data_IF_117534470227
#
_entry.id   IF_117534470227
#
_cell.length_a   1.000
_cell.length_b   1.000
_cell.length_c   1.000
_cell.angle_alpha   90.00
_cell.angle_beta   90.00
_cell.angle_gamma   90.00
#
_symmetry.space_group_name_H-M   'P 1'
#
loop_
_entity.id
_entity.type
_entity.pdbx_description
1 polymer ?
#
# COMPACT_ATOMS: atom_id res chain seq x y z
N UNK A 1 -37.05 -2.86 -12.52
CA UNK A 1 -35.78 -3.00 -12.32
C UNK A 1 -35.61 -3.58 -11.26
N UNK A 2 -35.31 -5.11 -11.13
CA UNK A 2 -35.09 -4.88 -9.55
C UNK A 2 -33.67 -4.90 -9.10
N UNK A 3 -33.64 -4.00 -7.57
CA UNK A 3 -32.18 -3.88 -7.09
C UNK A 3 -31.54 -5.13 -6.64
N UNK A 4 -30.39 -5.62 -7.59
CA UNK A 4 -29.45 -6.50 -7.55
C UNK A 4 -29.17 -6.06 -6.06
N UNK A 5 -29.24 -6.55 -5.22
CA UNK A 5 -28.69 -6.74 -3.73
C UNK A 5 -27.86 -7.23 -3.67
N UNK A 6 -26.42 -6.46 -2.57
CA UNK A 6 -25.17 -7.09 -2.25
C UNK A 6 -24.90 -8.69 -1.75
N UNK A 7 -24.18 -9.19 -3.23
CA UNK A 7 -24.47 -10.32 -3.08
C UNK A 7 -23.42 -11.50 -2.39
N UNK A 8 -23.61 -10.83 -0.54
CA UNK A 8 -22.76 -11.36 0.59
C UNK A 8 -21.98 -11.85 0.50
N UNK A 9 -23.09 -13.40 0.21
CA UNK A 9 -22.34 -14.88 0.29
C UNK A 9 -21.33 -15.08 -0.49
N UNK A 10 -21.63 -14.63 -1.77
CA UNK A 10 -20.55 -14.93 -3.05
C UNK A 10 -19.34 -13.98 -2.82
N UNK A 11 -19.13 -13.05 -2.20
CA UNK A 11 -18.34 -12.12 -1.91
C UNK A 11 -17.17 -12.89 -0.49
N UNK A 12 -17.89 -13.24 0.14
CA UNK A 12 -17.49 -14.30 1.74
C UNK A 12 -16.93 -15.26 0.69
N UNK A 13 -17.10 -15.87 0.09
CA UNK A 13 -17.10 -17.50 -0.71
C UNK A 13 -15.37 -17.41 -1.65
N UNK A 14 -15.29 -16.01 -2.43
CA UNK A 14 -14.30 -15.74 -3.08
C UNK A 14 -13.48 -14.94 -2.07
N UNK A 15 -13.45 -14.34 -1.48
CA UNK A 15 -12.06 -13.75 -0.35
C UNK A 15 -12.28 -14.71 0.33
N UNK A 16 -12.44 -16.26 1.13
CA UNK A 16 -12.32 -17.00 1.65
C UNK A 16 -11.35 -18.17 0.87
N UNK A 17 -11.85 -18.15 -0.11
CA UNK A 17 -10.49 -18.95 -1.35
C UNK A 17 -9.23 -18.26 -2.01
N UNK A 18 -9.45 -17.02 -1.73
CA UNK A 18 -8.46 -15.78 -2.27
C UNK A 18 -7.62 -15.83 -1.17
N UNK A 19 -7.85 -16.14 -0.17
CA UNK A 19 -6.97 -16.27 1.74
C UNK A 19 -6.51 -17.73 1.69
N UNK A 20 -6.85 -18.88 0.75
CA UNK A 20 -6.76 -20.24 1.86
C UNK A 20 -5.31 -20.50 0.46
N UNK A 21 -6.10 -20.46 -0.85
CA UNK A 21 -5.06 -20.79 -2.10
C UNK A 21 -5.78 -19.93 -3.45
N UNK A 22 -4.46 -19.75 -4.16
CA UNK A 22 -4.89 -18.87 -4.87
C UNK A 22 -5.10 -19.49 -6.13
N UNK A 23 -5.41 -19.61 -7.11
CA UNK A 23 -6.44 -20.27 -8.33
C UNK A 23 -4.91 -20.12 -9.56
N UNK A 24 -5.03 -20.80 -10.13
CA UNK A 24 -3.84 -20.70 -11.55
C UNK A 24 -3.82 -19.73 -12.04
N UNK A 25 -4.66 -19.19 -12.88
CA UNK A 25 -4.94 -17.96 -13.51
C UNK A 25 -4.50 -16.87 -12.60
N UNK A 26 -3.85 -17.21 -11.30
CA UNK A 26 -3.27 -15.48 -10.47
C UNK A 26 -1.85 -15.95 -10.47
N UNK A 27 -1.37 -16.77 -11.05
CA UNK A 27 0.13 -17.23 -11.63
C UNK A 27 0.93 -16.13 -12.11
N UNK A 28 0.23 -14.90 -12.91
CA UNK A 28 1.17 -13.81 -13.37
C UNK A 28 1.14 -13.10 -12.39
N UNK A 29 0.51 -13.66 -11.45
CA UNK A 29 0.72 -12.12 -10.11
C UNK A 29 1.08 -12.66 -8.71
N UNK A 30 2.05 -14.00 -9.22
CA UNK A 30 2.75 -14.20 -8.02
C UNK A 30 3.52 -13.46 -7.16
N UNK A 31 4.33 -12.82 -7.86
CA UNK A 31 5.67 -11.65 -7.42
C UNK A 31 4.36 -10.43 -6.82
N UNK A 32 2.95 -10.64 -6.82
CA UNK A 32 2.02 -9.63 -5.67
C UNK A 32 1.04 -10.62 -5.09
N UNK A 33 1.45 -11.93 -4.55
CA UNK A 33 1.23 -12.67 -3.88
C UNK A 33 0.87 -12.07 -2.32
N UNK A 34 1.23 -11.22 -1.48
CA UNK A 34 1.09 -10.46 0.02
C UNK A 34 0.27 -9.32 -0.63
N UNK A 35 0.16 -8.87 -1.28
CA UNK A 35 -0.48 -7.91 -1.64
C UNK A 35 -1.95 -8.71 -1.83
N UNK A 36 -2.69 -9.60 -3.08
CA UNK A 36 -3.47 -10.53 -2.95
C UNK A 36 -4.10 -10.85 -1.80
N UNK A 37 -3.08 -11.49 -1.10
CA UNK A 37 -3.57 -11.88 0.68
C UNK A 37 -4.38 -10.79 1.24
N UNK A 38 -3.56 -9.57 1.17
CA UNK A 38 -4.37 -8.23 1.59
C UNK A 38 -5.55 -8.18 1.90
N UNK A 39 -5.54 -8.33 0.16
CA UNK A 39 -7.17 -7.85 -0.31
C UNK A 39 -8.16 -8.75 0.57
N UNK A 40 -7.30 -10.05 0.02
CA UNK A 40 -8.23 -11.56 0.43
C UNK A 40 -8.72 -10.88 2.02
N UNK A 41 -7.71 -11.03 3.17
CA UNK A 41 -8.20 -10.77 4.36
C UNK A 41 -9.03 -9.30 4.70
N UNK A 42 -8.35 -8.48 3.73
CA UNK A 42 -8.83 -7.12 4.23
C UNK A 42 -10.81 -7.03 3.85
N UNK A 43 -11.11 -7.84 2.63
CA UNK A 43 -12.46 -7.83 1.87
C UNK A 43 -13.05 -8.98 3.62
N UNK A 44 -12.82 -10.28 3.89
CA UNK A 44 -13.17 -10.51 4.58
C UNK A 44 -13.46 -9.87 6.11
N UNK A 45 -12.43 -9.12 6.53
CA UNK A 45 -12.56 -8.14 7.82
C UNK A 45 -13.72 -6.94 7.41
N UNK A 46 -13.58 -6.76 6.31
CA UNK A 46 -14.69 -5.64 5.95
C UNK A 46 -16.21 -5.93 6.07
N UNK A 47 -16.08 -7.69 5.23
CA UNK A 47 -17.56 -8.16 5.62
C UNK A 47 -17.48 -8.86 7.21
N UNK A 48 -17.03 -8.58 8.17
CA UNK A 48 -16.91 -9.29 9.44
C UNK A 48 -17.24 -10.77 9.49
N UNK A 49 -16.30 -11.26 8.79
CA UNK A 49 -15.96 -13.32 8.39
C UNK A 49 -14.68 -13.57 8.80
N UNK A 50 -13.96 -12.43 9.37
CA UNK A 50 -12.40 -12.99 9.87
C UNK A 50 -12.30 -14.11 10.76
N UNK A 51 -13.50 -14.82 11.57
CA UNK A 51 -13.73 -15.56 11.89
C UNK A 51 -13.28 -17.12 11.38
N UNK A 52 -13.20 -17.01 9.92
CA UNK A 52 -13.29 -17.71 9.06
C UNK A 52 -11.86 -18.66 8.79
N UNK A 53 -10.91 -17.65 8.99
CA UNK A 53 -9.72 -17.84 8.70
C UNK A 53 -9.00 -18.32 9.77
N UNK A 54 -7.65 -19.04 9.94
CA UNK A 54 -6.90 -19.51 10.96
C UNK A 54 -5.79 -17.86 11.17
N UNK A 55 -5.88 -17.26 11.91
CA UNK A 55 -5.37 -16.14 11.96
C UNK A 55 -3.76 -16.08 12.46
N UNK A 56 -3.30 -17.15 13.53
CA UNK A 56 -2.16 -17.62 13.82
C UNK A 56 -1.47 -17.98 12.72
N UNK A 57 -2.28 -18.86 11.72
CA UNK A 57 -1.35 -19.94 10.55
C UNK A 57 -1.14 -18.11 9.58
N UNK A 58 -2.24 -17.06 9.31
CA UNK A 58 -2.09 -16.12 8.23
C UNK A 58 -0.59 -15.33 9.04
N UNK A 59 -0.65 -14.85 10.54
CA UNK A 59 0.64 -14.35 10.87
C UNK A 59 2.11 -15.08 10.50
N UNK A 60 1.71 -16.43 10.47
CA UNK A 60 2.80 -17.07 10.41
C UNK A 60 3.42 -17.21 8.94
N UNK A 61 2.28 -17.42 8.27
CA UNK A 61 2.31 -16.95 6.85
C UNK A 61 3.12 -15.82 5.99
N UNK A 62 2.48 -14.55 6.57
CA UNK A 62 2.44 -13.31 6.63
C UNK A 62 4.68 -13.01 6.99
N UNK A 63 5.17 -13.25 8.13
CA UNK A 63 6.15 -13.48 8.72
C UNK A 63 6.80 -14.29 7.67
N UNK A 64 6.71 -15.24 7.45
CA UNK A 64 7.46 -15.75 6.17
C UNK A 64 8.50 -15.28 5.45
N UNK A 65 7.50 -13.91 4.99
CA UNK A 65 7.36 -13.25 3.92
C UNK A 65 8.82 -11.84 3.89
N UNK A 66 8.59 -12.10 5.53
CA UNK A 66 10.03 -10.97 6.44
C UNK A 66 11.49 -11.43 5.65
N UNK A 67 12.27 -10.14 5.05
CA UNK A 67 13.39 -10.07 5.04
C UNK A 67 14.05 -9.62 5.86
N UNK A 68 15.45 -10.27 6.40
CA UNK A 68 16.44 -10.36 7.67
C UNK A 68 17.85 -10.12 7.13
N UNK A 69 18.47 -9.39 7.56
CA UNK A 69 19.84 -9.11 7.28
C UNK A 69 20.38 -10.37 7.47
N UNK A 70 21.91 -10.62 7.31
CA UNK A 70 22.09 -11.89 7.41
C UNK A 70 23.48 -11.46 8.37
N UNK A 71 23.58 -12.40 9.23
CA UNK A 71 24.28 -12.52 10.31
C UNK A 71 25.62 -11.95 10.19
N UNK A 72 26.38 -12.00 9.54
CA UNK A 72 27.55 -12.18 8.53
C UNK A 72 27.87 -11.05 7.38
N UNK A 73 27.16 -10.21 6.86
CA UNK A 73 26.83 -9.06 5.45
C UNK A 73 26.79 -7.86 6.17
N UNK A 74 27.72 -6.97 5.45
CA UNK A 74 27.64 -5.62 5.81
C UNK A 74 25.96 -4.83 5.91
N UNK A 75 26.02 -4.45 7.19
CA UNK A 75 24.45 -3.89 8.06
C UNK A 75 24.67 -2.32 6.82
N UNK A 76 25.22 -2.02 5.82
CA UNK A 76 25.40 -1.19 5.21
C UNK A 76 25.59 -1.45 3.33
N UNK A 77 25.27 -2.99 3.09
CA UNK A 77 25.05 -3.44 1.54
C UNK A 77 24.24 -2.43 1.19
N UNK A 78 23.57 -1.52 1.80
CA UNK A 78 22.10 -0.60 1.04
C UNK A 78 21.19 -1.33 0.56
N UNK A 79 20.69 -3.07 1.50
CA UNK A 79 19.42 -3.55 1.08
C UNK A 79 18.10 -3.10 1.98
N UNK A 80 17.05 -3.50 1.48
CA UNK A 80 15.79 -3.54 1.91
C UNK A 80 14.91 -3.85 2.96
N UNK A 81 15.51 -4.36 3.72
CA UNK A 81 14.68 -5.40 4.90
C UNK A 81 13.39 -5.37 5.24
N UNK A 82 12.58 -5.61 4.29
CA UNK A 82 10.82 -5.22 4.61
C UNK A 82 10.59 -6.97 4.62
N UNK A 83 9.21 -6.56 3.75
CA UNK A 83 8.56 -8.04 3.41
C UNK A 83 8.70 -8.33 1.59
N UNK A 84 8.88 -9.26 1.44
CA UNK A 84 8.77 -9.46 -0.48
C UNK A 84 7.22 -9.67 -0.53
N UNK A 85 7.27 -9.20 -2.12
CA UNK A 85 5.79 -9.76 -2.38
C UNK A 85 5.65 -11.42 -2.92
N UNK A 86 6.47 -11.99 -3.05
CA UNK A 86 6.77 -13.60 -3.08
C UNK A 86 7.97 -14.33 -2.77
N UNK A 87 7.20 -15.42 -1.97
CA UNK A 87 8.79 -16.51 -1.74
C UNK A 87 9.69 -16.48 -2.88
N UNK A 88 8.99 -16.62 -4.39
CA UNK A 88 9.78 -16.91 -5.43
C UNK A 88 11.17 -15.86 -5.89
N UNK A 89 10.77 -14.59 -5.04
CA UNK A 89 11.39 -13.46 -5.43
C UNK A 89 13.05 -13.85 -4.54
N UNK A 90 13.00 -14.81 -3.62
CA UNK A 90 13.83 -14.92 -2.41
C UNK A 90 14.89 -15.69 -3.35
N UNK A 91 14.67 -16.21 -4.27
CA UNK A 91 15.27 -17.37 -5.48
C UNK A 91 15.89 -16.88 -6.08
N UNK A 92 17.72 -16.26 -6.94
CA UNK A 92 17.99 -15.89 -7.58
C UNK A 92 17.94 -16.46 -8.78
N UNK A 93 17.66 -15.99 -10.04
CA UNK A 93 17.61 -16.90 -11.53
C UNK A 93 19.07 -17.77 -11.71
N UNK A 94 18.58 -18.76 -12.14
CA UNK A 94 19.68 -19.18 -12.70
C UNK A 94 20.51 -18.81 -13.44
N UNK A 95 21.74 -18.22 -13.13
CA UNK A 95 22.53 -16.85 -14.11
C UNK A 95 22.62 -15.71 -13.27
N UNK A 96 21.50 -15.06 -12.87
CA UNK A 96 21.65 -13.52 -12.41
C UNK A 96 21.71 -13.84 -10.61
N UNK A 97 23.22 -13.96 -10.19
CA UNK A 97 23.76 -13.38 -8.98
C UNK A 97 23.01 -11.89 -8.80
N UNK A 98 22.51 -11.40 -8.78
CA UNK A 98 21.90 -10.38 -8.60
C UNK A 98 22.46 -10.08 -6.93
N UNK A 99 23.57 -9.98 -6.28
CA UNK A 99 23.64 -9.85 -4.90
C UNK A 99 23.06 -8.37 -4.39
N UNK A 100 22.38 -7.44 -5.05
CA UNK A 100 21.06 -6.80 -4.24
C UNK A 100 19.73 -6.54 -4.71
N UNK A 101 19.06 -7.94 -5.09
CA UNK A 101 18.16 -8.57 -4.97
C UNK A 101 17.37 -9.52 -4.08
N UNK A 102 17.27 -8.62 -2.91
CA UNK A 102 16.24 -9.53 -1.67
C UNK A 102 15.28 -9.48 -1.87
N UNK A 103 14.53 -9.10 -2.90
CA UNK A 103 13.51 -8.99 -3.12
C UNK A 103 11.99 -8.16 -2.31
N UNK A 104 12.75 -7.12 -1.34
CA UNK A 104 12.27 -6.69 -0.40
C UNK A 104 11.34 -5.30 -1.35
N UNK A 105 10.06 -5.01 -1.11
CA UNK A 105 9.53 -3.64 -1.43
C UNK A 105 8.37 -3.18 -0.64
N UNK A 106 7.84 -1.93 -0.94
CA UNK A 106 7.87 -1.02 0.17
C UNK A 106 6.02 -1.22 0.16
N UNK A 107 5.74 -1.51 -0.61
CA UNK A 107 3.63 -2.07 -1.01
C UNK A 107 3.76 -3.25 -0.03
N UNK A 108 4.43 -3.97 -0.31
CA UNK A 108 4.97 -5.58 -0.15
C UNK A 108 4.68 -5.34 1.62
N UNK A 109 5.41 -4.76 2.16
CA UNK A 109 5.79 -4.63 3.97
C UNK A 109 4.72 -3.89 4.20
N UNK A 110 4.43 -2.99 3.13
CA UNK A 110 2.91 -2.05 3.71
C UNK A 110 1.32 -3.47 4.07
N UNK A 111 1.38 -4.36 3.28
CA UNK A 111 1.10 -5.24 2.79
C UNK A 111 0.53 -6.16 3.85
N UNK A 112 1.76 -6.35 4.17
CA UNK A 112 2.57 -7.61 5.81
C UNK A 112 2.13 -6.99 6.89
N UNK A 113 2.25 -5.70 6.84
CA UNK A 113 1.59 -5.47 8.43
C UNK A 113 0.50 -5.19 8.40
N UNK A 114 -0.39 -4.38 7.53
CA UNK A 114 -1.66 -4.31 7.39
C UNK A 114 -2.44 -5.68 7.60
N UNK A 115 -2.03 -6.57 7.03
CA UNK A 115 -2.68 -8.36 6.93
C UNK A 115 -2.53 -8.62 8.81
N UNK A 116 -1.02 -8.22 9.74
CA UNK A 116 -0.79 -8.72 10.69
C UNK A 116 -1.91 -7.70 11.57
N UNK A 117 -1.80 -6.41 11.28
CA UNK A 117 -2.69 -5.49 12.09
C UNK A 117 -4.22 -6.49 11.97
N UNK A 118 -4.52 -6.47 10.58
CA UNK A 118 -6.24 -7.20 10.53
C UNK A 118 -6.33 -8.46 11.50
N UNK A 119 -5.43 -9.22 11.19
CA UNK A 119 -5.78 -10.70 12.15
C UNK A 119 -5.25 -10.48 13.52
N UNK A 120 -5.01 -9.29 14.00
CA UNK A 120 -5.27 -9.14 15.42
C UNK A 120 -3.18 -9.31 15.95
N UNK A 121 -2.26 -9.52 15.42
CA UNK A 121 -0.87 -10.00 15.54
C UNK A 121 -0.54 -8.67 16.11
N UNK A 122 0.66 -8.93 17.49
CA UNK A 122 0.85 -7.44 17.77
C UNK A 122 2.64 -7.29 17.43
N UNK A 123 2.19 -6.01 16.33
CA UNK A 123 3.43 -5.85 15.84
C UNK A 123 4.58 -5.56 16.79
N UNK A 124 4.52 -5.33 17.58
CA UNK A 124 5.49 -4.98 18.61
C UNK A 124 6.54 -6.28 18.69
N UNK A 125 6.19 -7.49 18.36
CA UNK A 125 7.26 -8.76 18.10
C UNK A 125 7.88 -8.79 16.73
N UNK A 126 7.82 -7.89 16.03
CA UNK A 126 8.51 -7.50 14.76
C UNK A 126 9.56 -6.72 15.05
N UNK A 127 11.44 -7.29 14.71
CA UNK A 127 12.07 -6.79 14.70
C UNK A 127 11.70 -5.67 13.09
N UNK A 128 11.85 -4.16 14.10
CA UNK A 128 11.44 -3.03 13.28
C UNK A 128 12.43 -2.23 12.71
N UNK A 129 13.48 -2.46 13.27
CA UNK A 129 14.95 -1.71 13.70
C UNK A 129 15.56 -1.62 12.18
N UNK A 130 15.79 -2.82 11.44
CA UNK A 130 16.45 -3.02 10.11
C UNK A 130 15.67 -2.70 9.25
N UNK A 131 14.33 -2.70 8.99
CA UNK A 131 12.68 -2.52 7.97
C UNK A 131 13.04 -0.74 8.10
N UNK A 132 13.08 -0.01 9.78
CA UNK A 132 12.47 1.43 9.79
C UNK A 132 13.99 2.39 8.91
N UNK A 133 14.98 1.25 9.27
CA UNK A 133 16.24 1.81 8.94
C UNK A 133 16.64 2.11 7.65
N UNK A 134 16.70 0.81 6.78
CA UNK A 134 16.93 0.45 5.66
C UNK A 134 15.63 1.00 4.68
N UNK A 135 14.02 1.48 4.93
CA UNK A 135 13.45 2.04 4.35
C UNK A 135 13.60 3.44 4.37
N UNK A 136 14.19 4.15 5.73
CA UNK A 136 14.79 4.92 5.06
C UNK A 136 15.66 5.90 4.17
N UNK A 137 16.24 4.61 3.83
CA UNK A 137 17.87 4.80 2.70
C UNK A 137 16.56 5.09 0.99
N UNK A 138 15.44 4.78 1.14
CA UNK A 138 14.50 4.91 0.07
C UNK A 138 14.31 5.77 -0.28
N UNK A 139 13.69 7.19 0.80
CA UNK A 139 14.22 8.27 0.67
C UNK A 139 14.88 9.47 -0.10
N UNK A 140 14.04 10.00 -1.15
CA UNK A 140 15.27 10.75 -2.18
C UNK A 140 15.17 12.14 -1.58
N UNK A 141 16.44 12.50 -1.71
CA UNK A 141 16.45 14.00 -1.59
C UNK A 141 15.37 15.09 -1.88
N UNK A 142 14.66 14.98 -2.73
CA UNK A 142 13.14 15.35 -3.03
C UNK A 142 12.21 15.12 -2.03
N UNK A 143 12.13 14.27 -1.45
CA UNK A 143 11.40 13.53 -0.50
C UNK A 143 10.42 12.10 -1.35
N UNK A 144 10.35 12.13 -2.12
CA UNK A 144 9.55 10.80 -2.53
C UNK A 144 10.24 9.89 -1.98
N UNK A 145 9.68 8.97 -2.08
CA UNK A 145 10.35 7.16 -2.10
C UNK A 145 10.30 6.13 -3.01
N UNK A 146 11.47 5.89 -2.90
CA UNK A 146 12.01 4.67 -3.94
C UNK A 146 10.85 3.02 -3.41
N UNK A 147 10.21 2.25 -4.34
CA UNK A 147 10.03 1.13 -3.56
C UNK A 147 11.10 0.14 -3.29
N UNK A 148 12.02 0.28 -3.76
CA UNK A 148 13.05 -0.92 -3.65
C UNK A 148 14.56 -0.43 -3.79
N UNK A 149 15.65 -0.92 -3.19
CA UNK A 149 17.14 -0.31 -3.51
C UNK A 149 17.62 -0.09 -4.50
N UNK A 150 17.09 -0.92 -5.57
CA UNK A 150 17.92 -0.94 -6.53
C UNK A 150 17.21 -0.06 -7.80
N UNK A 151 16.46 1.07 -7.36
CA UNK A 151 16.04 1.75 -8.81
C UNK A 151 14.64 1.24 -9.06
N UNK A 152 13.71 1.99 -9.07
CA UNK A 152 12.09 1.97 -9.57
C UNK A 152 11.82 3.28 -9.34
N UNK A 153 10.16 3.77 -10.14
CA UNK A 153 9.54 4.43 -9.98
C UNK A 153 9.14 5.39 -9.02
N UNK A 154 9.17 6.83 -8.86
CA UNK A 154 9.18 7.67 -7.46
C UNK A 154 7.36 7.64 -7.72
N UNK A 155 6.43 7.08 -6.71
CA UNK A 155 5.05 7.47 -6.86
C UNK A 155 4.66 7.93 -5.78
N UNK A 156 3.78 8.65 -5.63
CA UNK A 156 2.91 9.22 -3.83
C UNK A 156 2.57 8.22 -3.43
N UNK A 157 2.12 6.78 -3.85
CA UNK A 157 2.20 5.48 -3.40
C UNK A 157 2.81 4.97 -2.17
N UNK A 158 4.33 5.59 -2.77
CA UNK A 158 5.12 5.14 -2.09
C UNK A 158 5.40 5.87 -0.59
N UNK A 159 5.38 6.87 -0.87
CA UNK A 159 5.08 8.29 0.42
C UNK A 159 4.15 7.19 1.21
N UNK A 160 2.60 7.03 1.07
CA UNK A 160 1.50 6.79 1.86
C UNK A 160 2.32 5.72 2.63
N UNK A 161 2.83 4.32 1.75
CA UNK A 161 3.30 3.30 2.13
C UNK A 161 4.59 3.25 3.32
N UNK A 162 5.33 4.08 2.92
CA UNK A 162 6.08 4.39 4.11
C UNK A 162 6.00 5.12 5.42
N UNK A 163 5.10 6.34 5.26
CA UNK A 163 4.02 6.59 6.32
C UNK A 163 3.44 5.74 6.97
N UNK A 164 2.55 5.12 6.35
CA UNK A 164 1.63 4.33 6.97
C UNK A 164 2.15 3.20 7.31
N UNK A 165 3.30 2.43 7.41
CA UNK A 165 4.28 1.82 7.93
C UNK A 165 4.80 2.65 9.26
N UNK A 166 5.77 3.35 9.10
CA UNK A 166 6.14 4.34 10.35
C UNK A 166 5.11 4.32 11.69
N UNK A 167 3.50 4.58 11.28
CA UNK A 167 2.39 4.86 12.00
C UNK A 167 2.06 3.83 12.36
N UNK A 168 2.00 2.36 11.64
CA UNK A 168 1.70 1.33 12.30
C UNK A 168 2.51 0.55 12.95
N UNK A 169 3.71 1.14 13.02
CA UNK A 169 4.95 0.39 14.03
C UNK A 169 5.08 1.64 15.24
N UNK A 170 4.23 2.33 14.92
CA UNK A 170 5.00 3.60 16.23
C UNK A 170 6.00 4.48 16.43
N UNK A 171 6.95 4.15 15.05
CA UNK A 171 8.31 4.50 14.93
C UNK A 171 8.08 5.19 13.49
N UNK A 172 8.88 6.69 13.59
CA UNK A 172 8.86 7.86 12.65
C UNK A 172 10.61 7.56 12.09
N UNK A 173 11.51 6.95 12.49
CA UNK A 173 12.64 6.62 12.44
C UNK A 173 13.16 6.29 10.69
N UNK A 174 11.85 5.57 10.21
CA UNK A 174 12.22 5.17 9.29
C UNK A 174 11.93 6.48 7.66
N UNK A 175 11.50 7.71 8.08
CA UNK A 175 11.13 8.87 6.93
C UNK A 175 11.14 10.17 7.61
N UNK A 176 11.95 10.81 6.81
CA UNK A 176 11.86 12.51 7.11
C UNK A 176 10.41 12.83 6.86
N UNK A 177 9.56 13.20 7.67
CA UNK A 177 8.40 13.97 7.16
C UNK A 177 8.64 15.27 6.99
N UNK A 178 9.41 16.10 6.81
CA UNK A 178 9.23 17.50 6.55
C UNK A 178 9.81 17.46 4.72
N UNK A 179 10.87 16.25 4.53
CA UNK A 179 11.10 16.28 3.08
C UNK A 179 9.48 15.92 2.10
N UNK A 180 9.03 14.60 2.87
CA UNK A 180 8.01 14.55 2.66
C UNK A 180 6.80 15.02 1.84
N UNK A 181 6.36 15.84 3.07
CA UNK A 181 5.81 16.89 3.28
C UNK A 181 6.03 18.16 1.98
N UNK A 182 7.70 18.38 1.79
CA UNK A 182 7.76 19.13 0.81
C UNK A 182 7.84 18.38 -0.49
N UNK A 183 8.20 17.46 -0.50
CA UNK A 183 7.89 16.94 -1.78
C UNK A 183 6.22 17.02 -2.24
N UNK A 184 5.12 16.79 -1.34
CA UNK A 184 3.73 17.28 -1.42
C UNK A 184 3.57 18.49 -2.42
N UNK A 185 4.13 18.96 -1.32
CA UNK A 185 3.62 20.57 -1.60
C UNK A 185 4.28 21.03 -2.69
N UNK A 186 5.22 20.60 -3.20
CA UNK A 186 6.20 21.28 -4.45
C UNK A 186 5.79 20.77 -5.71
N UNK A 187 5.56 19.05 -5.33
CA UNK A 187 5.58 18.52 -6.64
C UNK A 187 3.70 17.66 -7.10
N UNK A 188 3.20 17.71 -6.34
CA UNK A 188 1.90 17.29 -6.04
C UNK A 188 0.81 18.49 -5.46
N UNK A 189 1.26 19.50 -5.40
CA UNK A 189 -0.26 20.37 -4.84
C UNK A 189 -1.34 19.88 -5.80
N UNK A 190 -2.34 20.32 -4.92
CA UNK A 190 -3.97 20.61 -4.91
C UNK A 190 -3.75 21.43 -6.59
N UNK A 191 -4.33 20.81 -7.97
CA UNK A 191 -4.25 21.78 -8.77
C UNK A 191 -5.48 22.70 -8.85
N UNK A 192 -5.76 23.26 -9.85
CA UNK A 192 -6.93 24.33 -10.00
C UNK A 192 -8.56 23.79 -10.08
N UNK A 193 -8.65 22.24 -10.35
CA UNK A 193 -10.04 21.50 -10.31
C UNK A 193 -10.25 21.01 -9.15
N UNK A 194 -9.63 21.30 -7.78
CA UNK A 194 -9.56 20.95 -6.32
C UNK A 194 -9.14 19.29 -6.60
N UNK A 195 -8.54 18.70 -7.64
CA UNK A 195 -7.77 17.55 -7.14
C UNK A 195 -6.49 17.44 -7.27
N UNK A 196 -6.08 16.05 -6.97
CA UNK A 196 -4.38 15.97 -7.25
C UNK A 196 -4.37 15.31 -8.20
N UNK A 197 -2.81 15.03 -8.70
CA UNK A 197 -2.44 14.66 -9.98
C UNK A 197 -1.51 13.16 -9.70
N UNK A 198 -1.04 12.51 -10.04
CA UNK A 198 0.12 11.59 -10.03
C UNK A 198 2.02 12.08 -10.71
N UNK A 199 1.63 12.87 -11.55
CA UNK A 199 3.15 13.87 -12.06
C UNK A 199 2.96 15.05 -12.75
N UNK A 200 3.44 15.84 -12.45
CA UNK A 200 3.04 17.49 -13.17
C UNK A 200 2.13 17.18 -14.26
N UNK A 201 1.05 18.34 -14.71
CA UNK A 201 0.98 18.12 -16.23
C UNK A 201 0.00 17.01 -16.93
N UNK A 202 -0.46 16.51 -15.58
CA UNK A 202 -1.30 15.16 -15.92
C UNK A 202 -2.83 15.19 -15.40
N UNK A 203 -3.92 15.28 -15.73
CA UNK A 203 -4.98 15.29 -15.11
C UNK A 203 -4.92 14.91 -13.74
N UNK A 204 -6.13 15.54 -13.12
CA UNK A 204 -6.39 15.36 -11.76
C UNK A 204 -6.90 13.95 -11.56
N UNK A 205 -6.69 12.83 -10.58
CA UNK A 205 -6.77 11.42 -10.61
C UNK A 205 -7.28 11.09 -9.09
N UNK A 206 -8.83 10.51 -8.91
CA UNK A 206 -8.66 10.30 -7.32
C UNK A 206 -8.03 9.26 -6.57
N UNK A 207 -7.45 8.91 -7.24
CA UNK A 207 -6.15 7.91 -6.36
C UNK A 207 -5.28 8.51 -5.54
N UNK A 208 -4.84 9.48 -6.59
CA UNK A 208 -4.15 10.48 -5.47
C UNK A 208 -4.61 11.33 -4.59
N UNK A 209 -5.82 11.87 -4.37
CA UNK A 209 -6.55 12.42 -3.42
C UNK A 209 -6.52 10.90 -2.50
N UNK A 210 -6.63 10.01 -2.08
CA UNK A 210 -6.61 8.99 -1.52
C UNK A 210 -5.26 9.25 -0.52
N UNK A 211 -3.95 9.27 -1.63
CA UNK A 211 -2.35 8.98 -1.35
C UNK A 211 -1.93 9.88 -0.96
N UNK A 212 -2.27 11.35 -1.37
CA UNK A 212 -1.82 12.44 -0.93
C UNK A 212 -2.68 12.70 0.37
N UNK A 213 -4.04 12.75 0.66
CA UNK A 213 -4.32 12.91 1.77
C UNK A 213 -4.33 12.32 2.19
N UNK A 214 -4.30 10.96 2.28
CA UNK A 214 -3.41 10.13 3.60
C UNK A 214 -2.56 9.88 4.02
N UNK A 215 -0.98 10.51 3.28
CA UNK A 215 0.21 10.98 3.63
C UNK A 215 -0.30 11.94 4.80
N UNK A 216 -0.77 13.49 4.49
CA UNK A 216 -1.02 14.65 5.29
C UNK A 216 -1.60 14.10 6.10
N UNK A 217 -2.79 13.07 6.08
CA UNK A 217 -3.05 12.90 7.80
C UNK A 217 -2.47 12.24 8.34
N UNK A 218 -1.74 11.27 8.20
CA UNK A 218 -0.66 10.22 8.62
C UNK A 218 0.28 11.13 9.36
N UNK A 219 1.00 12.11 8.51
CA UNK A 219 2.01 13.01 8.96
C UNK A 219 1.49 14.24 9.65
N UNK A 220 0.09 14.74 10.18
CA UNK A 220 -0.33 15.83 10.39
C UNK A 220 -0.68 17.00 9.97
N UNK A 221 -0.77 16.98 9.14
CA UNK A 221 -0.38 18.25 7.56
C UNK A 221 -1.99 18.05 6.98
N UNK A 222 -3.11 17.56 7.23
CA UNK A 222 -3.89 17.52 6.54
C UNK A 222 -4.88 18.99 5.83
N UNK A 223 -4.53 19.81 7.01
CA UNK A 223 -4.89 21.14 7.17
C UNK A 223 -4.20 21.87 5.69
N UNK A 224 -3.26 21.31 5.13
CA UNK A 224 -2.84 21.94 3.60
C UNK A 224 -3.51 21.45 2.25
N UNK A 225 -4.63 20.64 3.06
CA UNK A 225 -5.49 20.70 2.13
C UNK A 225 -7.02 21.18 1.82
N UNK A 226 -7.10 21.83 0.61
CA UNK A 226 -8.37 22.63 0.55
C UNK A 226 -9.26 21.29 0.14
N UNK A 227 -10.08 21.56 1.69
CA UNK A 227 -11.15 20.16 1.48
C UNK A 227 -12.33 20.56 0.87
N UNK A 228 -12.64 21.93 0.52
CA UNK A 228 -13.97 22.45 -0.15
C UNK A 228 -13.47 22.13 -1.89
N UNK A 229 -12.53 22.57 -2.23
CA UNK A 229 -12.35 22.03 -3.55
C UNK A 229 -12.35 20.42 -4.09
N UNK A 230 -11.31 19.73 -2.98
CA UNK A 230 -11.21 18.22 -3.14
C UNK A 230 -12.63 17.81 -3.37
N UNK A 231 -13.84 17.98 -2.42
CA UNK A 231 -14.69 17.81 -2.03
C UNK A 231 -15.79 18.22 -3.33
N UNK A 232 -15.75 18.83 -4.15
CA UNK A 232 -16.46 18.94 -5.28
C UNK A 232 -15.90 18.55 -6.62
N UNK A 233 -13.99 18.37 -6.70
CA UNK A 233 -13.41 17.42 -7.86
C UNK A 233 -14.13 15.98 -7.48
N UNK A 234 -14.20 15.39 -6.49
CA UNK A 234 -14.61 14.29 -6.37
C UNK A 234 -16.30 13.72 -6.36
N UNK A 235 -16.66 14.94 -6.44
CA UNK A 235 -18.23 14.98 -6.86
C UNK A 235 -18.71 14.82 -8.28
N UNK A 236 -17.57 15.75 -8.86
CA UNK A 236 -17.43 15.73 -10.45
C UNK A 236 -17.00 14.57 -11.04
N UNK A 237 -16.48 13.60 -10.08
CA UNK A 237 -15.91 12.49 -10.68
C UNK A 237 -16.97 10.92 -9.98
N UNK A 238 -17.81 11.86 -9.48
CA UNK A 238 -19.36 9.98 -9.23
C UNK A 238 -20.20 10.34 -10.34
N UNK A 239 -20.41 9.00 -10.96
CA UNK A 239 -21.29 8.90 -12.06
C UNK A 239 -22.68 9.05 -11.22
N UNK A 240 -23.74 8.96 -12.32
CA UNK A 240 -25.16 8.96 -12.04
C UNK A 240 -25.62 7.53 -11.09
N UNK A 241 -24.71 6.68 -11.04
CA UNK A 241 -24.99 5.38 -10.68
C UNK A 241 -24.14 5.45 -9.24
N UNK A 242 -23.54 6.52 -8.82
CA UNK A 242 -22.98 6.82 -7.38
C UNK A 242 -21.86 6.84 -7.37
N UNK A 243 -20.98 5.65 -8.27
CA UNK A 243 -19.55 5.29 -8.66
C UNK A 243 -18.58 6.24 -8.25
N UNK A 244 -17.51 6.26 -8.08
CA UNK A 244 -16.34 7.25 -7.79
C UNK A 244 -15.38 6.64 -9.30
N UNK A 245 -15.17 7.57 -10.12
CA UNK A 245 -14.86 7.47 -11.50
C UNK A 245 -13.12 7.97 -11.01
N UNK A 246 -12.20 7.59 -11.89
CA UNK A 246 -10.88 7.62 -11.73
C UNK A 246 -10.46 9.29 -12.15
N UNK A 247 -11.34 10.09 -12.72
CA UNK A 247 -11.46 11.35 -13.45
C UNK A 247 -12.67 11.73 -13.92
N UNK A 248 -12.77 12.89 -14.17
CA UNK A 248 -13.92 13.47 -14.82
C UNK A 248 -14.35 12.74 -15.87
N UNK A 249 -15.51 12.61 -16.25
CA UNK A 249 -15.31 11.93 -18.23
C UNK A 249 -14.90 10.40 -18.04
N UNK A 250 -14.40 9.90 -16.87
CA UNK A 250 -13.88 8.58 -17.21
C UNK A 250 -14.97 7.60 -17.16
N UNK A 251 -14.83 6.62 -17.93
CA UNK A 251 -15.72 5.04 -17.90
C UNK A 251 -15.23 4.69 -16.53
N UNK A 252 -16.90 4.19 -15.90
CA UNK A 252 -16.80 3.39 -14.83
C UNK A 252 -15.63 1.86 -14.37
N UNK A 253 -15.01 2.24 -13.51
CA UNK A 253 -14.26 1.19 -13.19
C UNK A 253 -14.36 1.11 -11.34
N UNK A 254 -14.48 -0.31 -11.13
CA UNK A 254 -15.06 -0.77 -9.75
C UNK A 254 -14.23 -0.27 -8.36
N UNK A 255 -13.12 0.14 -9.01
CA UNK A 255 -11.75 0.02 -8.01
C UNK A 255 -11.58 1.39 -6.84
N UNK A 256 -12.28 2.45 -7.78
CA UNK A 256 -12.30 3.50 -6.36
C UNK A 256 -13.33 3.89 -5.72
N UNK A 257 -14.46 3.00 -5.38
CA UNK A 257 -15.31 3.30 -4.44
C UNK A 257 -15.20 2.71 -3.20
N UNK A 258 -13.93 2.62 -2.81
CA UNK A 258 -13.67 1.96 -2.02
C UNK A 258 -12.64 2.76 -0.81
N UNK A 259 -12.31 3.63 -1.48
CA UNK A 259 -11.23 4.87 -1.04
C UNK A 259 -12.09 6.33 -0.06
N UNK A 260 -13.15 5.95 0.12
CA UNK A 260 -13.79 7.10 1.11
C UNK A 260 -14.21 6.82 2.68
N UNK A 261 -14.16 5.61 2.77
CA UNK A 261 -15.02 5.35 4.40
C UNK A 261 -13.51 4.27 4.82
N UNK A 262 -12.94 4.62 5.64
CA UNK A 262 -12.03 4.12 6.66
C UNK A 262 -10.66 4.29 6.52
N UNK A 263 -10.29 5.25 6.99
CA UNK A 263 -9.06 5.30 8.17
C UNK A 263 -9.26 5.81 9.04
N UNK A 264 -8.70 5.24 10.21
CA UNK A 264 -8.61 5.76 11.06
C UNK A 264 -8.16 7.36 11.24
#
# INVERSE_FOLDING_TARGET
MGKRGFARAHHVAFFDAMATELPDDYAPQEVNHLTLGYFAIGGLSLLRELDRVNKDEIAKWVLSFQVHPEAHGDEDNGSFYGFCGSRSTQFPLPNVKDPCHNGSHLAGTYSALTILKIVGYNLANIDSKALLLSMKKLQQPDGSFMPTHIGAETDLRFVYCAAAICSMLDDWTGMDKLKAKEYIFNCQRQVTDGGFQGRRNKPSDTCYAFWVGGVLKIIGAYHLIDHCALREFLLTCQSPAKKIKHSAGALDQNTYTVLITGLP
#
